data_IF_801408846041
#
_entry.id   IF_801408846041
#
_cell.length_a   1.000
_cell.length_b   1.000
_cell.length_c   1.000
_cell.angle_alpha   90.00
_cell.angle_beta   90.00
_cell.angle_gamma   90.00
#
_symmetry.space_group_name_H-M   'P 1'
#
loop_
_entity.id
_entity.type
_entity.pdbx_description
1 polymer ?
#
# COMPACT_ATOMS: atom_id res chain seq x y z
N UNK A 1 -17.70 -1.17 17.08
CA UNK A 1 -16.22 -1.93 18.02
C UNK A 1 -14.95 -1.46 17.34
N UNK A 2 -13.93 -0.80 18.24
CA UNK A 2 -13.11 -0.31 17.29
C UNK A 2 -12.35 -1.15 16.99
N UNK A 3 -11.50 -0.82 15.99
CA UNK A 3 -10.29 -1.96 15.04
C UNK A 3 -9.39 -1.58 16.20
N UNK A 4 -8.69 -2.39 16.83
CA UNK A 4 -7.12 -2.29 17.70
C UNK A 4 -6.13 -2.08 15.77
N UNK A 5 -5.35 -0.84 16.60
CA UNK A 5 -4.59 -0.07 15.82
C UNK A 5 -3.08 -1.58 15.50
N UNK A 6 -2.98 -2.12 14.19
CA UNK A 6 -1.45 -2.74 14.12
C UNK A 6 -0.42 -1.58 14.05
N UNK A 7 0.42 -2.52 15.66
CA UNK A 7 2.42 -1.60 15.29
C UNK A 7 2.88 -1.86 14.12
N UNK A 8 3.64 -0.95 13.63
CA UNK A 8 4.58 -1.27 12.20
C UNK A 8 5.69 -0.97 12.63
N UNK A 9 6.74 -1.59 12.08
CA UNK A 9 8.05 -0.70 11.78
C UNK A 9 8.20 0.50 10.94
N UNK A 10 8.45 2.00 11.25
CA UNK A 10 8.75 2.76 10.21
C UNK A 10 10.17 3.15 9.44
N UNK A 11 10.07 3.39 8.31
CA UNK A 11 11.14 4.21 7.99
C UNK A 11 10.65 5.77 7.65
N UNK A 12 11.12 6.75 8.41
CA UNK A 12 10.67 7.91 7.94
C UNK A 12 11.49 9.51 7.19
N UNK A 13 11.25 8.99 5.83
CA UNK A 13 12.22 10.13 5.44
C UNK A 13 11.79 11.43 5.48
N UNK A 14 12.04 12.65 5.93
CA UNK A 14 11.82 14.05 6.07
C UNK A 14 11.49 14.78 4.97
N UNK A 15 10.71 15.69 5.14
CA UNK A 15 10.72 16.77 4.36
C UNK A 15 11.95 17.43 3.29
N UNK A 16 12.62 17.61 2.21
CA UNK A 16 13.71 17.46 1.61
C UNK A 16 14.88 16.66 1.48
N UNK A 17 14.45 15.17 2.25
CA UNK A 17 15.32 13.58 1.91
C UNK A 17 14.41 13.00 1.17
N UNK A 18 13.31 13.03 1.49
CA UNK A 18 12.78 12.15 0.60
C UNK A 18 12.71 12.58 -1.03
N UNK A 19 13.22 11.35 -1.82
CA UNK A 19 12.77 11.79 -3.50
C UNK A 19 11.45 12.31 -3.85
N UNK A 20 10.94 12.83 -4.79
CA UNK A 20 9.95 13.26 -5.50
C UNK A 20 9.47 12.13 -6.00
N UNK A 21 8.41 12.16 -6.26
CA UNK A 21 7.31 10.81 -7.03
C UNK A 21 6.45 11.07 -7.72
N UNK A 22 6.49 11.03 -9.10
CA UNK A 22 5.90 11.71 -10.43
C UNK A 22 4.51 10.75 -10.41
N UNK A 23 3.71 10.91 -11.01
CA UNK A 23 2.20 10.27 -11.96
C UNK A 23 1.78 11.05 -12.99
N UNK A 24 1.22 9.98 -14.07
CA UNK A 24 0.48 10.76 -15.03
C UNK A 24 -1.05 11.26 -14.68
N UNK A 25 -1.50 12.40 -14.44
CA UNK A 25 -2.99 13.06 -14.28
C UNK A 25 -3.90 12.59 -15.69
N UNK A 26 -3.13 12.51 -16.59
CA UNK A 26 -3.37 12.11 -18.19
C UNK A 26 -2.54 11.54 -19.05
N UNK A 27 -2.40 11.72 -20.05
CA UNK A 27 -1.34 11.55 -21.34
C UNK A 27 -0.50 12.44 -21.62
N UNK A 28 -0.86 14.03 -20.87
CA UNK A 28 -0.58 15.10 -21.76
C UNK A 28 0.23 16.11 -19.64
N UNK A 29 -0.33 15.23 -19.05
CA UNK A 29 0.16 16.20 -17.64
C UNK A 29 0.72 15.38 -16.92
N UNK A 30 1.60 15.17 -16.22
CA UNK A 30 2.80 14.56 -15.55
C UNK A 30 2.67 15.93 -13.76
N UNK A 31 2.07 14.85 -12.67
CA UNK A 31 1.97 15.45 -11.34
C UNK A 31 3.23 15.05 -10.73
N UNK A 32 4.22 16.03 -10.28
CA UNK A 32 5.29 15.51 -9.12
C UNK A 32 4.77 15.66 -7.67
N UNK A 33 5.17 14.78 -7.21
CA UNK A 33 4.27 15.16 -5.46
C UNK A 33 5.72 14.57 -4.64
N UNK A 34 5.87 15.61 -3.18
CA UNK A 34 6.94 14.78 -2.62
C UNK A 34 6.56 15.22 -1.04
N UNK A 35 7.38 15.70 -0.23
CA UNK A 35 7.39 15.94 1.30
C UNK A 35 7.64 14.43 2.03
N UNK A 36 6.96 14.65 3.17
CA UNK A 36 7.80 13.59 4.26
C UNK A 36 6.68 12.05 3.84
N UNK A 37 7.65 10.58 3.62
CA UNK A 37 7.36 9.72 3.09
C UNK A 37 8.03 8.68 4.34
N UNK A 38 6.91 8.29 4.40
CA UNK A 38 6.50 7.27 5.36
C UNK A 38 6.44 5.48 4.94
N UNK A 39 6.97 4.62 5.10
CA UNK A 39 7.30 3.70 4.54
C UNK A 39 6.90 2.29 5.94
N UNK A 40 5.94 1.97 6.28
CA UNK A 40 5.46 1.02 6.94
C UNK A 40 5.58 -0.36 6.53
N UNK A 41 6.42 -1.32 7.62
CA UNK A 41 6.09 -2.27 7.59
C UNK A 41 5.68 -3.28 8.64
N UNK A 42 5.00 -4.33 8.37
CA UNK A 42 4.73 -5.56 9.74
C UNK A 42 4.59 -6.75 8.89
N UNK A 43 5.90 -7.58 9.89
CA UNK A 43 5.82 -8.80 10.13
C UNK A 43 4.88 -9.38 11.19
N UNK A 44 3.97 -10.73 10.36
CA UNK A 44 2.75 -11.43 11.05
C UNK A 44 3.53 -13.00 11.55
N UNK A 45 3.34 -13.20 12.16
CA UNK A 45 3.25 -14.70 12.35
C UNK A 45 2.65 -15.38 12.93
N UNK A 46 2.38 -17.03 12.07
CA UNK A 46 1.04 -17.49 12.17
C UNK A 46 1.23 -19.40 12.30
N UNK A 47 1.09 -19.65 13.36
CA UNK A 47 1.29 -20.70 13.97
C UNK A 47 0.27 -21.88 13.53
N UNK A 48 1.02 -23.22 13.25
CA UNK A 48 -0.25 -23.95 12.62
C UNK A 48 -1.53 -23.93 13.77
N UNK A 49 -2.78 -24.12 13.08
CA UNK A 49 -4.17 -23.73 13.72
C UNK A 49 -4.82 -22.54 13.82
N UNK A 50 -3.80 -21.46 13.30
CA UNK A 50 -4.20 -19.83 13.60
C UNK A 50 -4.72 -19.55 12.49
N UNK A 51 -5.69 -18.82 12.42
CA UNK A 51 -6.78 -18.19 11.56
C UNK A 51 -5.29 -16.90 10.78
N UNK A 52 -5.84 -16.72 9.51
CA UNK A 52 -4.92 -15.57 8.96
C UNK A 52 -5.41 -14.48 9.66
N UNK A 53 -4.21 -13.01 10.05
CA UNK A 53 -5.53 -11.85 10.09
C UNK A 53 -5.44 -11.16 9.33
N UNK A 54 -7.17 -10.74 9.60
CA UNK A 54 -7.81 -9.89 8.91
C UNK A 54 -7.66 -8.43 9.18
N UNK A 55 -6.71 -7.91 7.94
CA UNK A 55 -6.39 -6.31 8.24
C UNK A 55 -7.00 -5.67 7.66
N UNK A 56 -6.98 -3.82 7.90
CA UNK A 56 -7.99 -3.31 6.83
C UNK A 56 -7.25 -1.72 7.58
N UNK A 57 -6.69 -1.24 6.59
CA UNK A 57 -6.46 0.57 6.28
C UNK A 57 -7.76 1.13 6.87
N UNK A 58 -7.55 2.13 7.42
CA UNK A 58 -8.47 3.31 7.91
C UNK A 58 -7.93 4.47 8.11
N UNK A 59 -8.43 4.85 6.67
CA UNK A 59 -8.33 6.53 6.39
C UNK A 59 -9.28 7.55 6.52
N UNK A 60 -8.96 8.71 7.80
CA UNK A 60 -10.02 9.52 8.73
C UNK A 60 -9.51 10.58 8.68
N UNK A 61 -10.29 11.35 7.66
CA UNK A 61 -10.14 13.08 7.89
C UNK A 61 -10.46 13.73 9.30
N UNK A 62 -10.34 14.79 9.88
CA UNK A 62 -10.49 15.65 11.17
C UNK A 62 -11.76 16.53 10.31
N UNK A 63 -12.47 17.04 11.22
CA UNK A 63 -13.06 18.31 10.66
C UNK A 63 -12.40 19.22 9.91
N UNK A 64 -13.49 19.98 8.57
CA UNK A 64 -12.37 20.69 7.74
C UNK A 64 -10.86 20.22 7.44
N UNK A 65 -10.77 19.44 7.48
CA UNK A 65 -9.97 18.39 6.40
C UNK A 65 -9.85 17.88 5.57
N UNK A 66 -8.73 17.52 4.82
CA UNK A 66 -9.44 16.64 3.18
C UNK A 66 -8.06 16.30 2.90
N UNK A 67 -7.91 14.82 2.54
CA UNK A 67 -6.62 14.72 1.48
C UNK A 67 -7.18 13.43 0.30
N UNK A 68 -6.00 13.29 -0.38
CA UNK A 68 -6.81 12.41 -1.60
C UNK A 68 -5.83 10.98 -1.33
N UNK A 69 -6.48 9.61 -0.98
CA UNK A 69 -5.60 8.64 -1.06
C UNK A 69 -5.97 8.18 -2.06
N UNK A 70 -4.71 7.08 -2.87
CA UNK A 70 -4.49 7.02 -4.29
C UNK A 70 -3.88 5.38 -3.47
N UNK A 71 -4.49 4.39 -3.84
CA UNK A 71 -3.64 3.16 -4.27
C UNK A 71 -3.20 2.94 -5.87
N UNK A 72 -2.15 2.18 -5.64
CA UNK A 72 -1.33 1.81 -6.91
C UNK A 72 0.07 1.25 -7.18
N UNK A 73 0.64 0.91 -8.04
CA UNK A 73 1.86 0.06 -8.25
C UNK A 73 3.49 1.78 -8.07
N UNK A 74 4.35 1.54 -6.98
CA UNK A 74 5.64 1.80 -7.47
C UNK A 74 6.07 1.18 -8.73
N UNK A 75 6.29 1.97 -9.70
CA UNK A 75 6.69 1.21 -11.15
C UNK A 75 8.41 1.50 -11.15
N UNK A 76 8.82 2.42 -10.39
CA UNK A 76 9.94 3.18 -10.77
C UNK A 76 10.53 3.92 -9.17
N UNK A 77 11.49 4.26 -8.77
CA UNK A 77 11.93 5.24 -7.63
C UNK A 77 11.14 6.19 -7.40
N UNK A 78 11.14 6.67 -8.50
CA UNK A 78 10.47 8.25 -8.76
C UNK A 78 8.78 8.35 -9.43
N UNK A 79 8.05 7.13 -9.49
CA UNK A 79 7.43 6.55 -10.72
C UNK A 79 5.88 5.99 -9.61
N UNK A 80 4.82 6.66 -9.64
CA UNK A 80 4.02 6.02 -9.32
C UNK A 80 2.82 6.21 -10.47
N UNK A 81 2.06 4.53 -9.81
CA UNK A 81 0.59 4.65 -11.48
C UNK A 81 -0.16 4.08 -10.38
N UNK A 82 -1.08 5.27 -10.28
CA UNK A 82 -2.69 5.03 -9.39
C UNK A 82 -2.88 4.69 -10.13
N UNK A 83 -3.97 2.99 -9.97
CA UNK A 83 -5.15 2.68 -9.88
C UNK A 83 -6.26 3.42 -9.75
N UNK A 84 -6.83 3.32 -8.42
CA UNK A 84 -8.09 3.56 -7.81
C UNK A 84 -6.99 5.34 -6.92
N UNK A 85 -8.67 6.17 -6.88
CA UNK A 85 -8.50 7.17 -5.77
C UNK A 85 -9.31 7.69 -5.51
N UNK A 86 -9.54 8.00 -3.76
CA UNK A 86 -10.98 8.64 -3.19
C UNK A 86 -10.12 10.18 -2.62
N UNK A 87 -10.96 10.77 -2.24
CA UNK A 87 -11.30 11.89 -1.47
C UNK A 87 -11.84 11.78 -0.54
N UNK A 88 -11.11 11.79 0.58
CA UNK A 88 -11.28 11.73 2.42
C UNK A 88 -12.06 13.23 2.88
N UNK A 89 -13.12 13.32 3.33
CA UNK A 89 -12.84 14.77 3.75
C UNK A 89 -14.17 14.88 4.91
N UNK A 90 -13.69 16.03 5.97
CA UNK A 90 -15.07 16.71 6.95
C UNK A 90 -15.45 15.04 7.08
N UNK A 91 -14.16 14.58 8.38
CA UNK A 91 -15.19 13.48 9.28
C UNK A 91 -15.24 11.89 8.76
N UNK A 92 -15.20 12.24 7.40
CA UNK A 92 -15.13 11.06 6.53
C UNK A 92 -14.31 9.90 7.13
N UNK A 93 -14.50 8.66 7.73
CA UNK A 93 -13.93 7.41 8.12
C UNK A 93 -14.47 6.15 7.10
N UNK A 94 -12.99 6.03 6.21
CA UNK A 94 -13.01 5.28 5.23
C UNK A 94 -12.24 4.17 5.70
N UNK A 95 -13.14 2.72 5.88
CA UNK A 95 -12.37 1.64 6.14
C UNK A 95 -11.74 0.28 4.41
N UNK A 96 -10.79 -0.12 4.14
CA UNK A 96 -10.73 -0.63 3.38
C UNK A 96 -10.10 -1.86 4.17
N UNK A 97 -10.84 -2.96 3.61
CA UNK A 97 -10.42 -4.44 4.43
C UNK A 97 -8.89 -5.00 3.23
N UNK A 98 -8.04 -5.21 3.73
CA UNK A 98 -6.77 -5.76 3.16
C UNK A 98 -6.82 -7.16 2.36
N UNK A 99 -7.04 -7.65 1.31
CA UNK A 99 -6.98 -9.03 0.77
C UNK A 99 -5.29 -9.59 1.00
N UNK A 100 -5.18 -10.43 2.11
CA UNK A 100 -4.04 -11.33 2.68
C UNK A 100 -3.86 -12.53 1.28
N UNK A 101 -2.83 -12.72 0.41
CA UNK A 101 -2.63 -13.98 0.10
C UNK A 101 -1.64 -14.20 0.77
N UNK A 102 -1.12 -15.69 1.36
CA UNK A 102 0.26 -16.31 2.04
C UNK A 102 1.26 -16.10 0.74
N UNK A 103 2.73 -15.86 0.71
CA UNK A 103 3.47 -15.82 0.07
C UNK A 103 3.76 -17.34 0.07
N UNK A 104 4.01 -17.95 -1.42
CA UNK A 104 4.23 -19.30 -1.85
C UNK A 104 5.64 -19.99 -1.17
N UNK A 105 5.03 -20.84 -0.61
CA UNK A 105 6.08 -21.91 0.32
C UNK A 105 7.54 -21.75 -1.62
N UNK A 106 8.75 -22.23 -0.35
CA UNK A 106 9.99 -22.99 -1.66
C UNK A 106 9.59 -24.56 -2.35
N UNK A 107 8.39 -24.60 -2.07
CA UNK A 107 8.12 -25.87 -2.95
C UNK A 107 7.15 -25.33 -3.97
N UNK A 108 5.96 -24.80 -3.44
CA UNK A 108 5.04 -24.26 -4.42
C UNK A 108 5.73 -23.20 -5.34
N UNK A 109 6.55 -22.52 -4.72
CA UNK A 109 7.61 -21.58 -5.43
C UNK A 109 8.13 -22.54 -7.03
N UNK A 110 8.76 -23.13 -6.43
CA UNK A 110 9.54 -24.02 -7.32
C UNK A 110 8.70 -24.81 -8.93
N UNK A 111 7.09 -25.52 -8.35
CA UNK A 111 6.41 -25.98 -8.93
C UNK A 111 6.14 -25.02 -9.68
N UNK A 112 5.61 -23.56 -9.12
CA UNK A 112 5.43 -22.45 -10.07
C UNK A 112 6.23 -21.70 -11.17
N UNK A 113 7.55 -22.13 -10.97
CA UNK A 113 8.67 -21.93 -11.96
C UNK A 113 8.47 -22.47 -12.93
N UNK A 114 8.14 -24.02 -12.24
CA UNK A 114 8.93 -25.36 -13.46
C UNK A 114 6.79 -25.15 -14.41
N UNK A 115 5.98 -24.62 -14.19
CA UNK A 115 5.18 -24.86 -14.67
C UNK A 115 5.03 -23.62 -15.65
N UNK A 116 5.72 -22.67 -15.70
CA UNK A 116 5.92 -21.61 -16.44
C UNK A 116 6.59 -22.25 -18.11
N UNK A 117 5.93 -22.67 -18.31
CA UNK A 117 6.17 -23.30 -19.73
C UNK A 117 7.24 -21.88 -21.21
N UNK A 118 7.91 -22.87 -21.35
CA UNK A 118 9.26 -21.92 -22.35
C UNK A 118 8.65 -21.05 -23.48
N UNK A 119 7.69 -20.73 -23.47
CA UNK A 119 7.70 -20.57 -24.80
C UNK A 119 7.41 -19.09 -24.89
N UNK A 120 8.01 -18.17 -24.33
CA UNK A 120 8.45 -17.05 -24.44
C UNK A 120 9.99 -16.68 -25.18
#
# INVERSE_FOLDING_TARGET
>A
AGATPVYTTARVLGEGTAPSMRFALNAATMVSFGGEQTLHGVLAHRFSGESVPSLSMRARARQFSSFVLMAGKIAAPDLFEPLHAVIVKDKDDLLLPLLLDPLPTPGEFRDAISSLSPEQ
#
